data_IF_849717268049
#
_entry.id   IF_849717268049
#
_cell.length_a   1.000
_cell.length_b   1.000
_cell.length_c   1.000
_cell.angle_alpha   90.00
_cell.angle_beta   90.00
_cell.angle_gamma   90.00
#
_symmetry.space_group_name_H-M   'P 1'
#
loop_
_entity.id
_entity.type
_entity.pdbx_description
1 polymer ?
#
# COMPACT_ATOMS: atom_id res chain seq x y z
N UNK A 1 41.75 -9.90 11.77
CA UNK A 1 41.55 -10.83 12.61
C UNK A 1 39.68 -10.25 13.41
N UNK A 2 38.52 -10.77 12.63
CA UNK A 2 37.17 -9.89 12.68
C UNK A 2 36.67 -11.14 13.25
N UNK A 3 36.49 -10.76 14.71
CA UNK A 3 35.46 -12.36 14.66
C UNK A 3 33.68 -12.25 13.90
N UNK A 4 33.57 -12.70 13.47
CA UNK A 4 32.09 -12.62 13.25
C UNK A 4 31.55 -13.48 14.06
N UNK A 5 30.29 -13.19 14.86
CA UNK A 5 29.37 -13.60 15.94
C UNK A 5 28.42 -14.18 14.92
N UNK A 6 28.21 -15.44 15.37
CA UNK A 6 27.08 -16.47 14.76
C UNK A 6 25.75 -15.69 14.99
N UNK A 7 25.20 -15.17 13.46
CA UNK A 7 23.89 -15.10 13.80
C UNK A 7 22.70 -15.95 14.29
N UNK A 8 21.78 -15.82 15.28
CA UNK A 8 20.61 -17.05 14.73
C UNK A 8 20.09 -17.56 14.09
N UNK A 9 20.38 -18.50 13.57
CA UNK A 9 19.87 -18.74 11.63
C UNK A 9 18.61 -19.56 12.32
N UNK A 10 17.09 -19.08 12.00
CA UNK A 10 16.15 -19.93 11.62
C UNK A 10 16.11 -21.36 11.35
N UNK A 11 15.26 -22.48 11.98
CA UNK A 11 15.67 -24.04 11.42
C UNK A 11 15.29 -23.88 10.18
N UNK A 12 16.30 -24.53 9.25
CA UNK A 12 16.75 -25.09 8.06
C UNK A 12 14.71 -25.46 7.47
N UNK A 13 14.68 -24.85 6.60
CA UNK A 13 13.15 -24.50 5.49
C UNK A 13 12.83 -25.60 4.99
N UNK A 14 13.85 -26.74 5.06
CA UNK A 14 13.69 -28.10 4.29
C UNK A 14 13.24 -28.96 5.54
N UNK A 15 12.95 -29.18 6.36
CA UNK A 15 12.16 -29.54 7.26
C UNK A 15 10.22 -29.81 6.79
N UNK A 16 10.02 -30.86 6.51
CA UNK A 16 8.35 -30.59 6.39
C UNK A 16 7.86 -31.08 7.66
N UNK A 17 7.94 -30.32 8.39
CA UNK A 17 6.96 -29.96 9.22
C UNK A 17 5.72 -30.80 9.63
N UNK A 18 4.83 -30.71 8.52
CA UNK A 18 3.59 -31.40 8.50
C UNK A 18 3.81 -32.79 8.24
N UNK A 19 4.51 -33.15 8.24
CA UNK A 19 4.79 -34.88 7.74
C UNK A 19 5.24 -35.31 8.99
N UNK A 20 5.74 -34.81 9.97
CA UNK A 20 6.69 -35.72 11.95
C UNK A 20 5.21 -36.17 12.69
N UNK A 21 5.40 -36.84 13.06
CA UNK A 21 4.83 -37.17 14.20
C UNK A 21 4.35 -36.47 14.95
N UNK A 22 3.82 -36.63 16.08
CA UNK A 22 3.49 -35.88 17.39
C UNK A 22 4.53 -35.61 18.24
N UNK A 23 5.25 -37.45 18.66
CA UNK A 23 6.79 -37.22 19.23
C UNK A 23 7.98 -36.88 18.86
N UNK A 24 7.75 -36.92 17.26
CA UNK A 24 9.10 -36.60 16.63
C UNK A 24 9.08 -34.94 16.89
N UNK A 25 7.91 -34.35 16.70
CA UNK A 25 7.79 -32.62 16.85
C UNK A 25 7.81 -32.50 18.50
N UNK A 26 7.35 -33.14 19.23
CA UNK A 26 7.75 -32.69 20.68
C UNK A 26 9.69 -32.86 21.06
N UNK A 27 10.30 -33.66 20.12
CA UNK A 27 11.26 -34.25 20.38
C UNK A 27 12.19 -32.65 19.51
N UNK A 28 11.95 -32.69 18.34
CA UNK A 28 12.63 -31.89 17.63
C UNK A 28 12.52 -30.49 18.48
N UNK A 29 11.34 -29.91 18.92
CA UNK A 29 11.23 -28.79 19.25
C UNK A 29 11.21 -28.59 20.95
N UNK A 30 12.18 -29.83 21.37
CA UNK A 30 12.62 -29.76 22.94
C UNK A 30 11.69 -29.40 23.69
N UNK A 31 10.38 -29.75 23.72
CA UNK A 31 9.35 -29.22 24.46
C UNK A 31 7.99 -30.87 25.35
N UNK A 32 7.80 -30.62 26.26
CA UNK A 32 7.21 -31.91 26.76
C UNK A 32 5.26 -31.46 26.42
N UNK A 33 5.15 -32.34 26.44
CA UNK A 33 3.41 -32.94 25.97
C UNK A 33 2.50 -32.15 26.68
N UNK A 34 2.53 -32.56 27.93
CA UNK A 34 1.19 -32.34 29.29
C UNK A 34 2.19 -30.40 29.66
N UNK A 35 3.40 -30.39 30.13
CA UNK A 35 3.92 -29.13 31.07
C UNK A 35 4.30 -28.38 29.77
N UNK A 36 4.54 -28.69 29.00
CA UNK A 36 4.88 -27.81 27.42
C UNK A 36 5.81 -27.11 28.37
N UNK A 37 6.41 -25.55 27.93
CA UNK A 37 7.89 -25.03 27.94
C UNK A 37 7.99 -24.32 29.26
N UNK A 38 9.51 -24.17 30.00
CA UNK A 38 9.43 -23.47 31.30
C UNK A 38 9.74 -21.92 31.07
N UNK A 39 8.92 -21.39 32.26
CA UNK A 39 9.48 -19.91 31.96
C UNK A 39 10.71 -19.63 31.79
N UNK A 40 11.69 -20.17 32.16
CA UNK A 40 13.08 -20.02 31.59
C UNK A 40 13.02 -20.08 29.93
N UNK A 41 12.60 -21.36 29.29
CA UNK A 41 12.78 -21.84 28.40
C UNK A 41 12.07 -20.70 27.36
N UNK A 42 10.71 -20.40 27.48
CA UNK A 42 10.12 -19.22 27.13
C UNK A 42 11.17 -17.82 26.86
N UNK A 43 11.44 -17.52 27.90
CA UNK A 43 12.75 -16.30 27.59
C UNK A 43 13.78 -16.26 26.64
N UNK A 44 14.26 -18.00 27.06
CA UNK A 44 15.64 -17.99 25.68
C UNK A 44 15.05 -17.78 24.59
N UNK A 45 14.17 -18.50 24.35
CA UNK A 45 13.04 -18.65 22.64
C UNK A 45 13.23 -17.39 22.50
N UNK A 46 12.43 -16.23 23.57
CA UNK A 46 11.91 -15.09 22.94
C UNK A 46 13.25 -14.41 22.44
N UNK A 47 14.23 -14.15 22.97
CA UNK A 47 15.54 -13.64 22.82
C UNK A 47 16.35 -14.10 21.52
N UNK A 48 15.92 -15.87 20.93
CA UNK A 48 16.46 -16.03 19.93
C UNK A 48 15.70 -16.10 19.18
N UNK A 49 14.50 -16.18 18.65
CA UNK A 49 13.71 -16.03 18.06
C UNK A 49 12.81 -14.82 17.58
N UNK A 50 12.67 -14.03 18.90
CA UNK A 50 12.28 -12.89 18.71
C UNK A 50 10.35 -13.04 18.73
N UNK A 51 10.01 -12.29 19.13
CA UNK A 51 8.17 -11.90 18.98
C UNK A 51 7.70 -12.36 17.49
N UNK A 52 6.73 -13.61 18.35
CA UNK A 52 5.54 -14.23 16.97
C UNK A 52 4.60 -12.73 16.85
N UNK A 53 5.24 -11.89 16.16
CA UNK A 53 4.14 -10.83 15.71
C UNK A 53 4.93 -10.37 13.87
N UNK A 54 3.95 -10.26 13.37
CA UNK A 54 4.57 -9.69 12.00
C UNK A 54 4.44 -8.36 12.12
N UNK A 55 6.37 -7.88 11.81
CA UNK A 55 6.52 -6.61 11.42
C UNK A 55 5.12 -5.59 10.65
N UNK A 56 4.66 -4.94 11.27
CA UNK A 56 3.72 -4.06 10.72
C UNK A 56 4.74 -2.92 9.95
N UNK A 57 4.61 -3.19 8.59
CA UNK A 57 5.32 -2.48 8.10
C UNK A 57 4.68 -0.57 7.24
N UNK A 58 4.89 0.25 8.01
CA UNK A 58 4.69 1.55 7.98
C UNK A 58 3.57 2.03 6.84
N UNK A 59 2.05 2.09 6.98
CA UNK A 59 1.20 2.41 6.79
C UNK A 59 1.81 3.42 5.96
N UNK A 60 1.94 3.66 4.42
CA UNK A 60 1.61 4.61 3.89
C UNK A 60 0.82 5.88 3.97
N UNK A 61 1.74 6.74 4.32
CA UNK A 61 1.00 7.63 5.02
C UNK A 61 -0.16 8.63 4.00
N UNK A 62 -0.90 9.22 4.04
CA UNK A 62 -2.67 9.44 2.94
C UNK A 62 -1.88 10.88 1.95
N UNK A 63 -1.34 11.51 2.74
CA UNK A 63 -0.35 12.81 2.42
C UNK A 63 0.37 12.18 0.74
N UNK A 64 1.25 11.46 1.51
CA UNK A 64 2.39 10.53 0.89
C UNK A 64 1.80 9.91 -0.50
N UNK A 65 0.48 9.50 -0.27
CA UNK A 65 -0.02 8.88 -1.84
C UNK A 65 -0.77 9.80 -2.37
N UNK A 66 -0.91 10.64 -1.90
CA UNK A 66 -1.56 12.20 -2.62
C UNK A 66 -0.23 12.73 -3.44
N UNK A 67 1.41 12.97 -3.15
CA UNK A 67 1.88 13.60 -3.70
C UNK A 67 2.41 12.58 -4.47
N UNK A 68 2.64 11.50 -4.32
CA UNK A 68 3.03 10.06 -5.25
C UNK A 68 2.41 10.26 -6.95
N UNK A 69 1.12 10.65 -6.73
CA UNK A 69 0.33 10.70 -7.74
C UNK A 69 0.46 11.80 -8.80
N UNK A 70 1.29 13.10 -8.30
CA UNK A 70 1.47 13.56 -9.15
C UNK A 70 2.81 13.29 -9.91
N UNK A 71 4.00 12.34 -9.30
CA UNK A 71 4.97 11.79 -10.10
C UNK A 71 4.13 10.42 -11.34
N UNK A 72 3.11 10.16 -11.56
CA UNK A 72 3.01 9.28 -12.32
C UNK A 72 3.07 10.38 -14.07
N UNK A 73 3.06 9.98 -15.04
CA UNK A 73 3.27 10.60 -16.28
C UNK A 73 1.67 11.02 -16.96
N UNK A 74 0.85 9.89 -16.67
CA UNK A 74 -0.52 9.84 -16.88
C UNK A 74 -1.47 10.88 -16.65
N UNK A 75 -0.76 11.26 -15.26
CA UNK A 75 -1.57 12.20 -14.07
C UNK A 75 -0.93 13.42 -15.08
N UNK A 76 0.35 13.82 -15.39
CA UNK A 76 0.66 14.83 -15.38
C UNK A 76 0.31 15.51 -17.05
N UNK A 77 0.25 14.63 -17.40
CA UNK A 77 -0.52 14.63 -19.11
C UNK A 77 -1.92 14.98 -19.05
N UNK A 78 -2.80 14.75 -18.18
CA UNK A 78 -4.24 14.97 -17.93
C UNK A 78 -4.38 16.61 -17.50
N UNK A 79 -3.22 16.53 -16.55
CA UNK A 79 -2.86 18.18 -16.02
C UNK A 79 -2.84 18.96 -17.25
N UNK A 80 -1.58 19.08 -18.08
CA UNK A 80 -0.87 19.40 -19.14
C UNK A 80 -2.58 19.75 -20.11
N UNK A 81 -3.37 18.81 -20.38
CA UNK A 81 -4.31 19.05 -21.49
C UNK A 81 -5.37 19.97 -20.77
N UNK A 82 -5.76 19.39 -19.29
CA UNK A 82 -7.05 19.99 -19.09
C UNK A 82 -6.37 21.82 -18.72
N UNK A 83 -4.92 22.66 -18.37
CA UNK A 83 -4.60 23.67 -18.52
C UNK A 83 -5.14 24.08 -20.04
N UNK A 84 -3.94 23.54 -21.03
CA UNK A 84 -4.56 23.82 -22.12
C UNK A 84 -5.98 24.45 -22.50
N UNK A 85 -6.85 23.14 -22.13
CA UNK A 85 -8.53 23.27 -22.48
C UNK A 85 -8.28 24.52 -21.66
N UNK A 86 -8.47 24.87 -20.51
CA UNK A 86 -9.02 25.92 -19.31
C UNK A 86 -8.49 27.09 -19.96
N UNK A 87 -7.35 27.62 -20.35
CA UNK A 87 -6.80 28.26 -21.10
C UNK A 87 -7.84 28.86 -22.09
N UNK A 88 -7.80 28.01 -23.23
CA UNK A 88 -8.81 27.80 -24.49
C UNK A 88 -10.20 28.53 -24.23
N UNK A 89 -11.00 28.08 -23.18
CA UNK A 89 -11.86 28.29 -22.35
C UNK A 89 -12.10 29.65 -22.38
N UNK A 90 -11.21 30.19 -21.32
CA UNK A 90 -10.82 31.31 -20.83
C UNK A 90 -10.96 32.60 -21.65
N UNK A 91 -10.20 32.37 -22.89
CA UNK A 91 -9.84 33.10 -24.02
C UNK A 91 -11.14 33.53 -24.88
N UNK A 92 -11.95 32.28 -25.39
CA UNK A 92 -12.79 31.97 -25.67
C UNK A 92 -14.20 32.85 -25.06
N UNK A 93 -13.87 32.51 -23.35
CA UNK A 93 -14.88 33.82 -22.66
C UNK A 93 -15.29 34.95 -23.14
N UNK A 94 -14.19 35.34 -23.55
CA UNK A 94 -14.35 37.26 -24.13
C UNK A 94 -15.07 37.28 -25.55
N UNK A 95 -15.03 36.12 -26.31
CA UNK A 95 -15.89 35.85 -27.39
C UNK A 95 -17.56 36.05 -27.54
N UNK A 96 -17.91 35.30 -26.28
CA UNK A 96 -19.35 35.35 -25.82
C UNK A 96 -20.04 36.14 -25.68
N UNK A 97 -19.27 37.70 -25.59
CA UNK A 97 -19.79 39.14 -25.62
C UNK A 97 -20.70 39.17 -26.85
N UNK A 98 -21.05 38.67 -27.76
CA UNK A 98 -21.62 38.86 -28.50
C UNK A 98 -22.53 37.44 -28.80
N UNK A 99 -22.76 36.72 -28.28
CA UNK A 99 -24.26 35.54 -28.19
C UNK A 99 -25.28 36.29 -27.92
N UNK A 100 -25.36 37.31 -29.04
CA UNK A 100 -26.91 38.33 -29.20
C UNK A 100 -27.88 36.97 -29.09
N UNK A 101 -28.08 37.36 -28.16
CA UNK A 101 -30.07 37.02 -28.47
C UNK A 101 -30.86 36.31 -29.40
N UNK A 102 -29.98 35.56 -30.28
CA UNK A 102 -30.45 34.08 -31.53
C UNK A 102 -31.16 33.51 -30.98
N UNK A 103 -32.02 33.15 -29.64
CA UNK A 103 -33.14 31.30 -29.37
C UNK A 103 -33.78 31.80 -31.01
N UNK A 104 -34.39 31.06 -31.83
CA UNK A 104 -34.84 30.74 -32.50
C UNK A 104 -36.45 30.75 -32.24
N UNK A 105 -36.88 31.02 -31.25
CA UNK A 105 -38.02 30.70 -31.13
C UNK A 105 -38.99 31.97 -30.35
N UNK A 106 -38.17 33.49 -30.38
CA UNK A 106 -38.39 34.58 -29.82
C UNK A 106 -39.63 35.21 -31.49
N UNK A 107 -38.90 35.14 -32.75
CA UNK A 107 -39.68 35.47 -33.89
C UNK A 107 -40.92 34.30 -34.08
N UNK A 108 -40.97 33.28 -33.55
CA UNK A 108 -42.08 32.24 -33.85
C UNK A 108 -43.29 33.06 -32.92
N UNK A 109 -43.49 33.88 -32.67
CA UNK A 109 -44.54 34.16 -31.34
C UNK A 109 -45.05 36.18 -32.04
N UNK A 110 -44.36 36.64 -33.09
CA UNK A 110 -44.86 37.79 -33.71
C UNK A 110 -45.21 37.19 -34.49
N UNK A 111 -45.92 36.51 -35.30
CA UNK A 111 -46.55 35.78 -36.48
C UNK A 111 -48.16 34.93 -36.42
N UNK A 112 -48.35 35.18 -35.06
CA UNK A 112 -49.77 34.77 -34.49
C UNK A 112 -50.37 36.00 -33.93
#
# INVERSE_FOLDING_TARGET
>A
MTSSSPSPSLPDSSSSWHTLSVEQSLTALDTNAETGLTSQQVTERLQHYGLNELEETQARSSLGIFLEQFGDIMLLMLIAVAIISGILDLINLQQDGLAESGFPFKDTIAIL
#
